data_IF_632321100710
#
_entry.id   IF_632321100710
#
_cell.length_a   1.000
_cell.length_b   1.000
_cell.length_c   1.000
_cell.angle_alpha   90.00
_cell.angle_beta   90.00
_cell.angle_gamma   90.00
#
_symmetry.space_group_name_H-M   'P 1'
#
loop_
_entity.id
_entity.type
_entity.pdbx_description
1 polymer ?
#
# COMPACT_ATOMS: atom_id res chain seq x y z
N UNK A 1 48.69 -4.53 -21.22
CA UNK A 1 49.05 -4.73 -19.83
C UNK A 1 48.28 -5.99 -19.27
N UNK A 2 49.15 -7.20 -18.98
CA UNK A 2 48.93 -8.25 -18.63
C UNK A 2 48.58 -7.81 -17.01
N UNK A 3 47.20 -8.44 -16.31
CA UNK A 3 47.77 -8.18 -15.13
C UNK A 3 48.42 -9.70 -14.01
N UNK A 4 49.42 -9.29 -13.50
CA UNK A 4 50.57 -10.10 -13.06
C UNK A 4 50.14 -10.28 -11.65
N UNK A 5 48.98 -10.32 -11.13
CA UNK A 5 48.97 -10.93 -9.83
C UNK A 5 48.14 -12.08 -9.55
N UNK A 6 48.42 -13.02 -8.54
CA UNK A 6 48.23 -14.17 -8.40
C UNK A 6 46.88 -13.98 -6.86
N UNK A 7 45.88 -14.70 -7.06
CA UNK A 7 45.06 -14.07 -6.06
C UNK A 7 44.96 -15.58 -5.33
N UNK A 8 44.85 -15.38 -3.60
CA UNK A 8 45.51 -15.96 -2.59
C UNK A 8 43.82 -15.67 -1.40
N UNK A 9 43.47 -16.83 -1.38
CA UNK A 9 42.56 -16.91 -0.02
C UNK A 9 42.90 -16.15 1.28
N UNK A 10 42.41 -15.46 1.58
CA UNK A 10 42.64 -14.47 3.10
C UNK A 10 42.70 -15.97 3.76
N UNK A 11 43.72 -15.69 5.40
CA UNK A 11 43.64 -16.49 6.18
C UNK A 11 42.77 -16.65 7.21
N UNK A 12 41.90 -15.53 7.17
CA UNK A 12 40.91 -14.97 8.13
C UNK A 12 39.88 -15.90 7.77
N UNK A 13 39.15 -16.69 8.94
CA UNK A 13 37.93 -17.33 8.33
C UNK A 13 36.70 -16.52 8.85
N UNK A 14 36.08 -16.69 7.37
CA UNK A 14 34.36 -15.65 6.97
C UNK A 14 33.78 -16.28 8.46
N UNK A 15 33.33 -15.57 9.35
CA UNK A 15 32.64 -15.20 10.40
C UNK A 15 30.91 -14.42 9.75
N UNK A 16 29.89 -14.57 10.32
CA UNK A 16 28.94 -14.23 9.33
C UNK A 16 27.86 -13.85 10.85
N UNK A 17 27.60 -12.32 10.70
CA UNK A 17 26.48 -11.58 11.70
C UNK A 17 25.01 -12.52 11.23
N UNK A 18 24.21 -12.09 12.07
CA UNK A 18 23.14 -12.15 11.64
C UNK A 18 22.67 -11.79 10.51
N UNK A 19 21.24 -11.36 10.10
CA UNK A 19 21.06 -10.53 9.02
C UNK A 19 20.75 -9.07 9.47
N UNK A 20 20.62 -7.84 8.96
CA UNK A 20 20.92 -6.75 9.19
C UNK A 20 19.29 -6.24 9.94
N UNK A 21 18.52 -6.59 9.36
CA UNK A 21 17.40 -6.78 9.74
C UNK A 21 16.22 -7.81 10.14
N UNK A 22 15.44 -7.56 11.20
CA UNK A 22 14.48 -8.63 11.99
C UNK A 22 13.46 -8.95 10.94
N UNK A 23 12.85 -8.03 10.46
CA UNK A 23 11.66 -8.50 9.63
C UNK A 23 11.81 -7.41 8.36
N UNK A 24 10.98 -8.35 6.94
CA UNK A 24 11.38 -7.84 5.54
C UNK A 24 9.92 -8.01 4.78
N UNK A 25 9.55 -6.67 4.65
CA UNK A 25 8.63 -6.44 3.68
C UNK A 25 9.20 -6.35 2.16
N UNK A 26 8.47 -7.32 1.50
CA UNK A 26 8.54 -7.25 -0.55
C UNK A 26 7.76 -6.45 -0.45
N UNK A 27 8.20 -5.24 -1.65
CA UNK A 27 7.02 -4.18 -2.07
C UNK A 27 7.11 -4.19 -3.65
N UNK A 28 6.03 -4.39 -4.27
CA UNK A 28 5.45 -4.04 -5.40
C UNK A 28 5.13 -3.20 -6.12
N UNK A 29 5.76 -2.07 -6.50
CA UNK A 29 5.09 -1.04 -7.30
C UNK A 29 5.15 -0.88 -8.44
N UNK A 30 4.14 0.13 -8.86
CA UNK A 30 4.19 0.58 -10.54
C UNK A 30 5.06 0.94 -10.80
N UNK A 31 5.70 1.14 -12.17
CA UNK A 31 7.55 1.76 -12.69
C UNK A 31 7.08 3.02 -12.79
N UNK A 32 5.75 4.09 -12.42
CA UNK A 32 5.46 5.05 -12.52
C UNK A 32 5.21 5.91 -10.85
N UNK A 33 5.12 4.54 -10.08
CA UNK A 33 5.28 4.79 -8.50
C UNK A 33 6.32 6.25 -8.15
N UNK A 34 5.63 6.96 -7.40
CA UNK A 34 7.03 7.79 -6.64
C UNK A 34 6.48 8.42 -5.59
N UNK A 35 5.90 7.78 -4.62
CA UNK A 35 4.64 7.56 -3.64
C UNK A 35 5.28 6.85 -2.25
N UNK A 36 4.48 5.56 -3.25
CA UNK A 36 4.39 4.11 -1.78
C UNK A 36 5.90 3.75 -0.94
N UNK A 37 7.22 3.96 -1.42
CA UNK A 37 8.29 3.75 -1.07
C UNK A 37 8.85 5.03 0.00
N UNK A 38 8.24 6.05 -0.51
CA UNK A 38 8.92 7.04 0.25
C UNK A 38 7.88 7.21 1.74
N UNK A 39 6.56 6.64 1.28
CA UNK A 39 5.76 6.67 3.12
C UNK A 39 6.01 5.29 3.53
N UNK A 40 6.56 4.52 3.06
CA UNK A 40 7.27 3.64 3.87
C UNK A 40 8.65 3.53 4.57
N UNK A 41 9.31 4.37 3.84
CA UNK A 41 10.66 4.92 4.21
C UNK A 41 10.05 6.08 5.85
N UNK A 42 8.62 6.46 5.41
CA UNK A 42 8.15 7.51 6.75
C UNK A 42 7.59 6.74 8.11
N UNK A 43 7.24 5.65 7.24
CA UNK A 43 6.03 4.81 8.57
C UNK A 43 6.55 3.36 9.25
N UNK A 44 8.39 3.50 8.60
CA UNK A 44 8.64 2.14 9.35
C UNK A 44 10.24 2.30 9.79
N UNK A 45 10.22 1.70 10.54
CA UNK A 45 11.88 1.44 11.47
C UNK A 45 12.67 1.37 10.99
N UNK A 46 13.55 1.71 10.02
CA UNK A 46 14.81 1.42 9.20
C UNK A 46 15.81 0.09 10.17
N UNK A 47 15.96 0.17 11.27
CA UNK A 47 16.90 -0.62 12.12
C UNK A 47 15.97 -1.82 11.82
N UNK A 48 14.84 -1.73 12.25
CA UNK A 48 13.71 -3.12 12.41
C UNK A 48 13.53 -3.60 11.06
N UNK A 49 13.32 -3.56 10.19
CA UNK A 49 11.87 -3.37 9.16
C UNK A 49 12.85 -3.32 7.71
N UNK A 50 13.53 -4.14 7.07
CA UNK A 50 14.02 -3.90 5.18
C UNK A 50 12.82 -3.82 4.54
N UNK A 51 12.94 -3.30 3.95
CA UNK A 51 11.96 -2.87 2.70
C UNK A 51 12.57 -2.91 1.35
N UNK A 52 12.19 -4.15 1.03
CA UNK A 52 12.97 -4.54 -0.92
C UNK A 52 11.75 -4.22 -1.78
N UNK A 53 12.05 -3.68 -2.42
CA UNK A 53 11.06 -2.64 -3.78
C UNK A 53 11.51 -3.60 -4.67
N UNK A 54 10.50 -3.71 -5.62
CA UNK A 54 10.56 -4.38 -7.27
C UNK A 54 9.55 -3.88 -8.04
N UNK A 55 9.70 -3.32 -9.28
CA UNK A 55 8.86 -2.26 -10.25
C UNK A 55 8.67 -3.20 -11.50
N UNK A 56 7.15 -3.04 -11.22
CA UNK A 56 6.10 -3.57 -12.58
C UNK A 56 6.39 -3.12 -13.60
N UNK A 57 6.38 -2.65 -14.89
CA UNK A 57 6.20 -2.05 -16.28
C UNK A 57 4.40 -1.59 -15.99
N UNK A 58 4.24 -0.16 -15.99
CA UNK A 58 2.86 0.18 -16.21
C UNK A 58 2.52 1.43 -17.42
N UNK A 59 1.44 1.19 -17.77
CA UNK A 59 1.06 2.59 -18.93
C UNK A 59 0.03 2.94 -18.82
N UNK A 60 0.18 4.15 -19.12
CA UNK A 60 -0.78 5.28 -18.80
C UNK A 60 -1.36 5.08 -19.71
N UNK A 61 -2.91 6.21 -19.91
CA UNK A 61 -3.33 6.40 -18.95
C UNK A 61 -3.95 5.16 -17.78
N UNK A 62 -4.50 5.04 -16.55
CA UNK A 62 -5.48 4.62 -16.03
C UNK A 62 -6.85 3.75 -16.58
N UNK A 63 -6.59 3.00 -17.57
CA UNK A 63 -7.52 2.37 -17.74
C UNK A 63 -7.78 0.88 -17.48
N UNK A 64 -8.80 0.51 -17.22
CA UNK A 64 -9.31 -0.98 -16.99
C UNK A 64 -8.30 -2.25 -17.45
N UNK A 65 -8.55 -1.86 -18.49
CA UNK A 65 -7.46 -2.91 -19.55
C UNK A 65 -5.60 -2.64 -18.90
N UNK A 66 -5.32 -1.37 -18.78
CA UNK A 66 -3.57 -1.41 -18.13
C UNK A 66 -3.63 -1.85 -17.16
N UNK A 67 -5.07 -1.67 -16.04
CA UNK A 67 -4.99 -2.34 -14.52
C UNK A 67 -4.70 -3.87 -14.66
N UNK A 68 -5.51 -4.22 -15.52
CA UNK A 68 -5.57 -5.88 -15.89
C UNK A 68 -4.42 -6.43 -16.20
N UNK A 69 -3.50 -5.35 -17.10
CA UNK A 69 -2.23 -6.04 -17.33
C UNK A 69 -1.19 -5.95 -16.54
N UNK A 70 -1.20 -5.59 -14.92
CA UNK A 70 -0.50 -5.65 -14.03
C UNK A 70 -0.05 -7.04 -13.52
N UNK A 71 -1.28 -7.74 -13.74
CA UNK A 71 -1.46 -9.21 -12.95
C UNK A 71 -0.40 -10.35 -13.29
N UNK A 72 0.00 -10.37 -14.49
CA UNK A 72 0.72 -11.25 -14.82
C UNK A 72 2.37 -11.23 -14.53
N UNK A 73 2.62 -9.71 -13.99
CA UNK A 73 3.46 -9.49 -14.07
C UNK A 73 4.22 -9.38 -12.51
N UNK A 74 3.21 -9.51 -11.44
CA UNK A 74 3.52 -9.77 -9.90
C UNK A 74 4.22 -10.87 -9.87
N UNK A 75 4.04 -12.50 -10.79
CA UNK A 75 4.78 -13.62 -10.32
C UNK A 75 6.14 -12.88 -10.10
N UNK A 76 7.02 -12.53 -11.51
CA UNK A 76 8.07 -12.29 -11.56
C UNK A 76 8.77 -11.10 -10.64
N UNK A 77 7.88 -9.89 -10.20
CA UNK A 77 8.15 -8.96 -9.41
C UNK A 77 8.71 -9.82 -7.99
N UNK A 78 7.62 -10.45 -7.76
CA UNK A 78 7.61 -11.26 -6.05
C UNK A 78 9.14 -12.03 -5.83
N UNK A 79 9.03 -13.25 -7.52
CA UNK A 79 10.59 -14.03 -7.30
C UNK A 79 11.38 -13.09 -7.35
N UNK A 80 11.68 -12.25 -7.70
CA UNK A 80 12.96 -11.32 -7.80
C UNK A 80 13.10 -10.55 -6.57
N UNK A 81 12.55 -10.04 -5.55
CA UNK A 81 12.67 -9.92 -4.14
C UNK A 81 13.39 -10.72 -3.44
N UNK A 82 14.58 -10.69 -3.09
CA UNK A 82 15.67 -11.59 -2.31
C UNK A 82 15.38 -12.65 -2.90
N UNK A 83 16.04 -13.57 -4.11
CA UNK A 83 15.56 -15.04 -4.26
C UNK A 83 16.46 -16.07 -3.24
N UNK A 84 15.59 -16.79 -2.87
CA UNK A 84 16.26 -18.09 -1.86
C UNK A 84 16.29 -17.76 -0.46
N UNK A 85 15.46 -15.83 -0.50
CA UNK A 85 15.20 -15.72 1.27
C UNK A 85 13.57 -15.81 1.40
N UNK A 86 13.00 -16.53 2.62
CA UNK A 86 11.58 -16.36 3.18
C UNK A 86 11.45 -14.24 3.13
N UNK A 87 10.38 -13.93 3.13
CA UNK A 87 9.57 -12.38 3.06
C UNK A 87 8.66 -12.74 4.46
N UNK A 88 8.81 -11.54 5.31
CA UNK A 88 7.41 -11.82 6.20
C UNK A 88 6.49 -11.06 5.68
N UNK A 89 6.26 -10.40 4.48
CA UNK A 89 5.27 -10.28 4.22
C UNK A 89 5.68 -9.12 2.70
N UNK A 90 4.84 -9.02 1.76
CA UNK A 90 4.85 -8.51 0.49
C UNK A 90 3.48 -7.47 0.02
N UNK A 91 3.64 -6.36 0.52
CA UNK A 91 2.76 -5.21 -0.44
C UNK A 91 2.88 -5.20 -1.90
N UNK A 92 2.00 -5.26 -2.65
CA UNK A 92 1.01 -4.80 -3.91
C UNK A 92 0.80 -3.36 -4.28
N UNK A 93 1.58 -2.62 -4.51
CA UNK A 93 0.88 -1.41 -3.73
C UNK A 93 0.16 -0.61 -5.36
N UNK A 94 -1.21 -1.22 -5.60
CA UNK A 94 -2.06 -0.24 -6.37
C UNK A 94 -3.62 -0.47 -6.14
N UNK A 95 -4.03 0.35 -5.40
CA UNK A 95 -5.47 0.54 -4.95
C UNK A 95 -6.28 -0.27 -6.16
N UNK A 96 -6.47 0.67 -7.24
CA UNK A 96 -6.85 0.30 -8.50
C UNK A 96 -6.72 -0.58 -9.33
N UNK A 97 -5.40 -1.36 -9.24
CA UNK A 97 -5.30 -2.76 -9.81
C UNK A 97 -5.79 -3.36 -8.81
N UNK A 98 -5.67 -3.60 -7.60
CA UNK A 98 -6.40 -4.46 -6.60
C UNK A 98 -7.96 -4.87 -6.72
N UNK A 99 -8.78 -3.57 -6.73
CA UNK A 99 -10.13 -3.92 -6.91
C UNK A 99 -10.21 -3.95 -8.37
N UNK A 100 -9.55 -3.98 -9.32
CA UNK A 100 -9.95 -4.55 -10.97
C UNK A 100 -9.37 -5.95 -11.04
N UNK A 101 -8.50 -6.47 -10.66
CA UNK A 101 -8.32 -7.39 -10.44
C UNK A 101 -8.72 -8.18 -9.69
N UNK A 102 -8.80 -7.86 -8.32
CA UNK A 102 -9.39 -8.63 -6.68
C UNK A 102 -8.27 -9.34 -6.18
N UNK A 103 -8.60 -8.93 -5.14
CA UNK A 103 -7.27 -9.43 -3.62
C UNK A 103 -7.02 -10.97 -3.85
N UNK A 104 -7.82 -11.67 -4.42
CA UNK A 104 -7.44 -13.06 -4.22
C UNK A 104 -6.63 -13.57 -5.57
N UNK A 105 -7.21 -12.87 -6.58
CA UNK A 105 -6.20 -13.21 -8.26
C UNK A 105 -4.72 -12.65 -7.67
N UNK A 106 -4.81 -11.38 -7.70
CA UNK A 106 -3.32 -10.89 -6.61
C UNK A 106 -2.65 -11.87 -5.74
N UNK A 107 -3.36 -12.52 -4.86
CA UNK A 107 -2.60 -13.19 -4.00
C UNK A 107 -2.32 -14.13 -4.78
N UNK A 108 -3.10 -14.73 -6.00
CA UNK A 108 -2.37 -15.87 -6.50
C UNK A 108 -1.29 -15.88 -7.33
N UNK A 109 -1.01 -14.83 -7.83
CA UNK A 109 0.44 -14.32 -8.79
C UNK A 109 1.37 -13.99 -7.71
N UNK A 110 1.79 -13.73 -6.43
CA UNK A 110 2.03 -13.41 -5.72
C UNK A 110 3.08 -15.01 -4.79
N UNK A 111 1.70 -15.52 -4.61
CA UNK A 111 1.96 -16.70 -4.07
C UNK A 111 2.98 -17.72 -5.05
N UNK A 112 2.39 -17.46 -6.32
CA UNK A 112 3.20 -18.23 -7.57
C UNK A 112 4.60 -17.39 -7.93
N UNK A 113 5.07 -16.54 -7.70
CA UNK A 113 6.37 -16.10 -7.11
C UNK A 113 7.16 -15.88 -5.94
N UNK A 114 6.50 -16.00 -4.62
CA UNK A 114 6.84 -16.13 -3.32
C UNK A 114 5.84 -17.02 -2.58
N UNK A 115 5.93 -18.27 -2.25
CA UNK A 115 5.37 -19.23 -2.17
C UNK A 115 5.42 -18.81 -0.38
N UNK A 116 4.10 -19.10 0.17
CA UNK A 116 3.69 -19.33 1.74
C UNK A 116 4.52 -17.62 2.54
N UNK A 117 4.05 -17.03 0.99
CA UNK A 117 4.46 -15.41 1.91
C UNK A 117 3.19 -15.07 1.73
N UNK A 118 2.38 -13.94 3.28
CA UNK A 118 1.79 -13.52 3.48
C UNK A 118 1.46 -12.13 2.62
N UNK A 119 0.35 -11.83 2.17
CA UNK A 119 0.42 -10.53 1.12
C UNK A 119 -0.99 -9.71 1.67
N UNK A 120 -0.23 -8.42 1.24
CA UNK A 120 -1.02 -7.23 1.49
C UNK A 120 -1.64 -6.35 0.21
N UNK A 121 -2.75 -6.21 0.15
CA UNK A 121 -3.28 -5.18 -0.80
C UNK A 121 -3.85 -3.87 -0.22
N UNK A 122 -3.69 -2.74 -0.78
CA UNK A 122 -4.09 -1.40 -0.46
C UNK A 122 -5.76 -1.78 -0.30
N UNK A 123 -6.47 -2.65 -0.78
CA UNK A 123 -8.11 -2.44 -1.02
C UNK A 123 -8.25 -3.59 0.16
N UNK A 124 -7.63 -4.54 0.24
CA UNK A 124 -8.11 -5.17 1.57
C UNK A 124 -7.31 -5.07 2.91
N UNK A 125 -6.22 -3.75 2.62
CA UNK A 125 -6.05 -3.14 3.77
C UNK A 125 -6.52 -2.24 4.53
N UNK A 126 -7.10 -1.69 3.76
CA UNK A 126 -9.11 -0.44 4.11
C UNK A 126 -10.13 -1.12 4.07
N UNK A 127 -10.08 -1.82 3.90
CA UNK A 127 -11.38 -2.87 5.17
C UNK A 127 -10.98 -3.20 6.17
N UNK A 128 -9.73 -3.56 6.45
CA UNK A 128 -9.02 -4.26 7.86
C UNK A 128 -8.70 -2.83 8.92
N UNK A 129 -8.73 -1.77 8.14
CA UNK A 129 -8.27 -0.55 8.75
C UNK A 129 -9.33 0.12 9.18
N UNK A 130 -10.46 0.77 7.65
CA UNK A 130 -11.90 0.82 8.47
C UNK A 130 -12.65 0.12 9.32
N UNK A 131 -12.12 -1.57 9.45
CA UNK A 131 -12.70 -2.18 10.87
C UNK A 131 -12.42 -1.91 12.00
N UNK A 132 -11.39 -1.71 11.58
CA UNK A 132 -10.54 -1.53 13.35
C UNK A 132 -10.90 -0.11 13.81
N UNK A 133 -11.40 0.59 12.99
CA UNK A 133 -11.35 1.82 13.28
C UNK A 133 -13.67 2.04 13.27
N UNK A 134 -14.53 1.00 13.39
CA UNK A 134 -15.65 0.77 13.49
C UNK A 134 -16.56 1.59 12.63
N UNK A 135 -15.86 2.03 11.34
CA UNK A 135 -15.95 3.27 10.53
C UNK A 135 -16.42 2.07 9.62
N UNK A 136 -18.71 2.01 8.89
CA UNK A 136 -19.44 1.48 8.32
C UNK A 136 -19.65 1.80 7.42
N UNK A 137 -19.81 3.27 7.71
CA UNK A 137 -20.68 4.34 6.45
C UNK A 137 -19.27 5.22 6.64
N UNK A 138 -18.91 5.04 5.43
CA UNK A 138 -18.00 6.25 4.87
C UNK A 138 -18.06 6.95 3.46
N UNK A 139 -17.37 8.32 3.62
CA UNK A 139 -16.76 9.54 2.57
C UNK A 139 -15.79 8.37 2.01
N UNK A 140 -16.11 8.66 0.58
CA UNK A 140 -14.51 7.79 -0.12
C UNK A 140 -13.99 8.96 -1.20
N UNK A 141 -12.99 9.61 -1.56
CA UNK A 141 -12.11 9.99 -2.11
C UNK A 141 -11.36 9.71 -3.04
N UNK A 142 -11.36 9.72 -4.52
CA UNK A 142 -9.80 9.14 -5.42
C UNK A 142 -9.36 10.03 -6.41
N UNK A 143 -8.78 10.20 -6.72
CA UNK A 143 -7.76 11.13 -7.71
C UNK A 143 -8.11 10.61 -9.46
N UNK A 144 -8.78 9.72 -9.31
CA UNK A 144 -8.79 8.96 -10.93
C UNK A 144 -9.80 9.44 -12.01
N UNK A 145 -9.85 9.29 -13.38
CA UNK A 145 -10.78 9.09 -13.95
C UNK A 145 -12.41 8.58 -13.44
N UNK A 146 -13.30 9.12 -14.08
CA UNK A 146 -14.99 8.82 -13.36
C UNK A 146 -15.13 7.38 -13.45
N UNK A 147 -14.46 6.66 -14.49
CA UNK A 147 -14.68 5.37 -14.73
C UNK A 147 -14.25 4.32 -13.62
N UNK A 148 -12.65 4.37 -13.36
CA UNK A 148 -12.47 4.15 -12.64
C UNK A 148 -12.35 3.82 -11.15
N UNK A 149 -12.67 5.67 -11.10
CA UNK A 149 -13.40 5.85 -9.43
C UNK A 149 -14.73 5.33 -9.31
N UNK A 150 -15.56 4.92 -10.14
CA UNK A 150 -17.04 4.53 -10.46
C UNK A 150 -16.62 2.87 -9.80
N UNK A 151 -15.62 2.34 -10.34
CA UNK A 151 -15.23 0.94 -9.75
C UNK A 151 -14.99 0.60 -8.81
N UNK A 152 -14.29 1.61 -7.83
CA UNK A 152 -13.79 1.69 -6.49
C UNK A 152 -14.65 1.54 -5.60
N UNK A 153 -15.68 2.68 -6.05
CA UNK A 153 -17.03 2.71 -5.26
C UNK A 153 -18.73 1.61 -5.20
N UNK A 154 -18.06 1.27 -6.15
CA UNK A 154 -18.66 0.20 -6.36
C UNK A 154 -18.26 -1.13 -5.59
N UNK A 155 -17.07 -1.65 -5.75
CA UNK A 155 -15.90 -2.53 -4.93
C UNK A 155 -16.81 -2.39 -3.16
N UNK A 156 -15.93 -1.13 -3.23
CA UNK A 156 -16.57 -1.29 -1.38
C UNK A 156 -18.18 -1.11 -0.98
N UNK A 157 -18.66 -0.80 -1.78
CA UNK A 157 -19.90 -1.05 -1.66
C UNK A 157 -20.77 -2.21 -1.35
N UNK A 158 -20.01 -3.02 -2.70
CA UNK A 158 -20.48 -4.75 -3.25
C UNK A 158 -19.79 -5.33 -1.76
N UNK A 159 -18.67 -4.57 -0.78
CA UNK A 159 -17.94 -5.57 0.01
C UNK A 159 -18.64 -4.78 1.80
N UNK A 160 -19.55 -4.75 1.58
CA UNK A 160 -19.95 -4.27 2.90
C UNK A 160 -20.09 -2.70 3.57
N UNK A 161 -19.21 -1.69 3.13
CA UNK A 161 -19.80 -0.83 3.16
C UNK A 161 -20.62 0.49 2.86
N UNK A 162 -21.08 1.15 3.35
CA UNK A 162 -22.23 2.05 3.01
C UNK A 162 -21.21 3.39 2.64
N UNK A 163 -21.52 3.47 1.28
CA UNK A 163 -21.06 5.07 0.74
C UNK A 163 -21.80 5.80 0.67
N UNK A 164 -21.17 7.18 2.02
CA UNK A 164 -22.11 8.22 2.59
C UNK A 164 -22.03 9.47 1.24
N UNK A 165 -20.69 9.45 0.52
CA UNK A 165 -20.26 10.49 -0.36
C UNK A 165 -18.90 9.43 -1.29
N UNK A 166 -19.23 9.78 -2.95
CA UNK A 166 -18.12 9.30 -3.55
C UNK A 166 -17.61 10.55 -4.07
N UNK A 167 -16.33 11.15 -4.34
CA UNK A 167 -15.82 12.12 -4.81
C UNK A 167 -14.68 11.70 -5.78
N UNK A 168 -14.37 12.21 -6.99
CA UNK A 168 -13.17 12.00 -7.93
C UNK A 168 -12.29 13.25 -8.31
N UNK A 169 -11.33 13.17 -8.06
CA UNK A 169 -10.74 14.27 -9.13
C UNK A 169 -10.48 14.38 -10.40
N UNK A 170 -10.30 13.26 -11.40
CA UNK A 170 -10.80 13.10 -12.82
C UNK A 170 -8.98 13.44 -13.34
N UNK A 171 -8.00 12.98 -12.60
CA UNK A 171 -6.69 12.88 -13.56
C UNK A 171 -6.49 11.28 -13.80
N UNK A 172 -6.00 11.16 -14.78
CA UNK A 172 -5.65 9.97 -15.63
C UNK A 172 -4.30 8.81 -15.65
N UNK A 173 -3.39 10.13 -15.64
CA UNK A 173 -2.14 9.99 -15.88
C UNK A 173 -1.46 10.10 -13.84
N UNK A 174 -0.73 8.39 -13.27
CA UNK A 174 -0.53 8.42 -12.38
C UNK A 174 0.98 9.59 -11.66
N UNK A 175 1.86 9.81 -12.84
CA UNK A 175 2.33 10.71 -12.76
C UNK A 175 2.23 12.15 -12.35
N UNK A 176 1.21 12.39 -12.91
CA UNK A 176 0.05 13.76 -12.65
C UNK A 176 -0.29 13.40 -11.20
N UNK A 177 -1.14 12.30 -10.76
CA UNK A 177 -1.66 12.20 -9.55
C UNK A 177 -0.26 12.61 -8.60
N UNK A 178 0.63 12.11 -8.52
CA UNK A 178 1.38 11.75 -7.56
C UNK A 178 2.01 13.43 -7.11
N UNK A 179 1.92 14.15 -7.99
CA UNK A 179 2.67 15.48 -8.26
C UNK A 179 0.56 16.91 -7.73
N UNK A 180 -0.31 15.78 -7.43
CA UNK A 180 -1.12 17.08 -7.02
C UNK A 180 -0.51 17.98 -5.75
N UNK A 181 -0.95 18.54 -5.68
CA UNK A 181 -0.43 19.66 -4.55
C UNK A 181 -1.37 19.33 -3.29
N UNK A 182 -0.65 19.29 -2.13
CA UNK A 182 -1.48 19.06 -0.99
C UNK A 182 -2.54 19.99 -0.63
N UNK A 183 -2.66 21.34 -0.75
CA UNK A 183 -3.57 21.96 -0.34
C UNK A 183 -5.22 21.83 -1.72
N UNK A 184 -4.88 20.71 -2.78
CA UNK A 184 -5.70 19.99 -3.67
C UNK A 184 -6.25 19.34 -2.98
N UNK A 185 -5.13 18.36 -1.82
CA UNK A 185 -5.67 16.93 -1.82
C UNK A 185 -6.13 16.95 -0.53
N UNK A 186 -6.38 18.42 0.66
CA UNK A 186 -6.93 18.47 1.93
C UNK A 186 -8.26 18.96 1.64
N UNK A 187 -8.43 20.22 0.43
CA UNK A 187 -9.25 20.79 -0.12
C UNK A 187 -10.37 19.66 -0.56
N UNK A 188 -9.99 18.95 -1.58
CA UNK A 188 -10.67 17.78 -2.18
C UNK A 188 -10.83 16.82 -0.82
N UNK A 189 -10.52 16.32 -0.09
CA UNK A 189 -10.54 15.81 1.42
C UNK A 189 -11.61 16.32 2.17
N UNK A 190 -11.10 17.82 2.95
CA UNK A 190 -12.68 18.27 3.05
C UNK A 190 -13.92 17.90 2.74
N UNK A 191 -13.99 18.68 1.45
CA UNK A 191 -14.95 18.73 0.61
C UNK A 191 -15.91 16.94 0.46
N UNK A 192 -14.78 16.00 0.23
CA UNK A 192 -15.70 14.84 0.17
C UNK A 192 -16.63 14.25 1.74
N UNK A 193 -16.24 14.43 2.47
CA UNK A 193 -16.62 14.22 3.59
C UNK A 193 -17.72 14.75 4.28
N UNK A 194 -18.76 13.77 4.01
CA UNK A 194 -19.95 14.13 5.00
C UNK A 194 -20.27 13.60 6.31
N UNK A 195 -20.93 14.60 6.62
CA UNK A 195 -21.36 14.48 8.03
C UNK A 195 -22.06 13.08 8.73
N UNK A 196 -22.95 12.59 7.78
CA UNK A 196 -23.64 11.32 8.04
C UNK A 196 -21.99 10.05 8.19
N UNK A 197 -21.03 10.20 7.03
CA UNK A 197 -19.80 9.41 7.68
C UNK A 197 -19.28 8.97 8.77
N UNK A 198 -18.47 8.02 9.14
CA UNK A 198 -18.14 7.67 10.17
C UNK A 198 -16.36 8.12 9.96
N UNK A 199 -15.89 7.77 8.84
CA UNK A 199 -14.76 8.03 8.09
C UNK A 199 -14.57 8.59 6.64
N UNK A 200 -13.27 9.34 6.09
CA UNK A 200 -13.23 9.34 5.19
C UNK A 200 -12.07 8.52 5.02
N UNK A 201 -12.34 7.88 3.60
CA UNK A 201 -11.17 6.82 2.70
C UNK A 201 -10.91 7.82 1.38
N UNK A 202 -9.24 8.16 1.75
CA UNK A 202 -8.68 8.38 0.85
C UNK A 202 -7.93 7.38 -0.27
N UNK A 203 -8.87 6.97 -1.71
CA UNK A 203 -8.36 5.45 -2.00
C UNK A 203 -6.95 6.27 -3.41
N UNK A 204 -6.08 6.00 -3.56
CA UNK A 204 -4.95 5.73 -4.11
C UNK A 204 -3.62 5.60 -3.41
N UNK A 205 -2.83 4.65 -4.30
CA UNK A 205 -1.34 4.60 -3.20
C UNK A 205 -0.33 5.51 -4.31
N UNK A 206 -0.54 6.02 -5.51
CA UNK A 206 0.18 7.02 -6.07
C UNK A 206 0.07 8.61 -5.34
N UNK A 207 -1.04 8.77 -4.89
CA UNK A 207 -1.68 9.82 -4.10
C UNK A 207 -0.92 10.59 -2.89
N UNK A 208 0.22 11.59 -2.68
CA UNK A 208 0.43 11.99 -1.57
C UNK A 208 -0.12 12.30 -0.57
N UNK A 209 -1.48 11.65 -0.27
CA UNK A 209 -2.29 11.50 0.64
C UNK A 209 -1.93 11.35 2.39
N UNK A 210 -1.05 10.51 2.60
CA UNK A 210 -0.36 9.81 3.75
C UNK A 210 -0.06 11.28 4.46
N UNK A 211 0.45 11.97 3.67
CA UNK A 211 1.52 13.76 4.85
C UNK A 211 0.23 14.63 4.82
N UNK A 212 -0.96 14.14 4.11
CA UNK A 212 -1.68 15.01 4.66
C UNK A 212 -2.51 14.90 5.88
N UNK A 213 -3.06 13.15 6.42
CA UNK A 213 -3.62 13.16 6.89
C UNK A 213 -4.15 14.02 8.09
N UNK A 214 -2.99 14.00 8.88
CA UNK A 214 -3.58 14.84 10.80
C UNK A 214 -3.95 16.17 10.37
N UNK A 215 -3.63 16.87 8.77
CA UNK A 215 -4.49 18.39 8.73
C UNK A 215 -5.44 18.45 7.83
N UNK A 216 -6.12 16.68 7.61
CA UNK A 216 -6.98 16.45 7.06
C UNK A 216 -8.28 16.51 8.30
N UNK A 217 -7.90 15.57 9.02
CA UNK A 217 -8.59 15.08 10.40
C UNK A 217 -8.73 16.07 11.24
N UNK A 218 -7.82 17.16 11.33
CA UNK A 218 -7.95 17.99 12.02
C UNK A 218 -9.01 19.34 11.81
N UNK A 219 -9.61 19.62 10.24
CA UNK A 219 -10.43 19.74 9.88
C UNK A 219 -11.59 19.34 9.56
N UNK A 220 -11.81 18.39 9.56
CA UNK A 220 -12.82 17.25 9.28
C UNK A 220 -13.54 16.67 10.35
N UNK A 221 -12.64 16.59 11.58
CA UNK A 221 -12.76 15.88 12.87
C UNK A 221 -13.22 14.63 12.81
N UNK A 222 -12.71 14.30 11.93
CA UNK A 222 -13.04 12.47 11.87
C UNK A 222 -11.77 11.93 11.68
N UNK A 223 -11.88 10.49 11.92
CA UNK A 223 -10.55 9.66 11.29
C UNK A 223 -10.53 9.59 9.47
N UNK A 224 -9.35 9.58 9.47
CA UNK A 224 -8.78 9.37 7.52
C UNK A 224 -8.24 7.94 7.58
N UNK A 225 -8.79 7.23 6.66
CA UNK A 225 -7.96 6.19 5.94
C UNK A 225 -6.91 6.37 4.82
N UNK A 226 -5.95 6.28 4.45
CA UNK A 226 -5.30 6.57 2.91
C UNK A 226 -4.95 4.86 2.53
N UNK A 227 -4.88 4.48 1.72
CA UNK A 227 -4.42 3.52 0.86
C UNK A 227 -3.31 3.22 1.54
N UNK A 228 -2.23 3.97 1.36
CA UNK A 228 -0.53 4.10 1.56
C UNK A 228 -0.54 3.29 2.86
N UNK A 229 -1.25 4.23 4.24
CA UNK A 229 -1.62 3.87 5.65
C UNK A 229 -2.20 2.46 5.81
N UNK A 230 -2.76 2.75 5.30
CA UNK A 230 -3.89 1.29 5.48
C UNK A 230 -2.80 -0.21 5.15
N UNK A 231 -2.17 -0.16 4.48
CA UNK A 231 -1.44 -0.88 3.80
C UNK A 231 -0.28 -1.19 4.56
N UNK A 232 0.77 -0.06 5.03
CA UNK A 232 1.62 -0.34 5.86
C UNK A 232 1.46 -0.37 7.29
N UNK A 233 0.28 0.04 7.83
CA UNK A 233 -0.74 -0.66 9.34
C UNK A 233 -0.66 -2.28 8.82
N UNK A 234 -1.39 -2.43 8.07
CA UNK A 234 -1.59 -4.15 7.73
C UNK A 234 -0.66 -4.88 7.70
N UNK A 235 0.90 -4.36 6.91
CA UNK A 235 1.87 -4.77 6.77
C UNK A 235 2.88 -5.26 8.08
N UNK A 236 2.84 -4.16 9.00
CA UNK A 236 3.02 -4.11 10.55
C UNK A 236 2.47 -5.29 11.44
N UNK A 237 0.79 -5.07 11.28
CA UNK A 237 0.27 -6.10 11.80
C UNK A 237 0.99 -7.71 12.00
N UNK A 238 1.24 -7.97 10.00
CA UNK A 238 1.49 -9.27 9.62
C UNK A 238 3.29 -9.16 10.43
N UNK A 239 3.84 -8.22 11.12
CA UNK A 239 5.27 -8.40 11.67
C UNK A 239 4.81 -8.22 13.20
N UNK A 240 4.14 -8.63 14.04
CA UNK A 240 4.28 -8.00 15.26
C UNK A 240 4.84 -7.04 15.60
N UNK A 241 4.90 -5.94 14.85
CA UNK A 241 5.59 -5.04 15.42
C UNK A 241 5.19 -4.11 16.38
N UNK A 242 6.12 -3.49 17.24
CA UNK A 242 5.43 -2.91 18.52
C UNK A 242 5.95 -1.70 18.08
N UNK A 243 6.29 -1.54 16.62
CA UNK A 243 6.74 0.52 16.63
C UNK A 243 5.77 1.26 17.06
N UNK A 244 6.41 2.27 17.36
CA UNK A 244 5.12 3.86 17.47
C UNK A 244 5.18 4.54 16.29
N UNK A 245 4.02 4.63 15.76
CA UNK A 245 4.23 5.28 14.22
C UNK A 245 3.37 6.69 14.47
N UNK A 246 3.74 7.98 14.42
CA UNK A 246 3.38 9.11 14.62
C UNK A 246 2.89 10.24 13.44
N UNK A 247 2.08 11.35 13.43
CA UNK A 247 1.75 11.79 12.84
C UNK A 247 0.97 11.47 11.40
N UNK A 248 0.67 9.99 10.99
CA UNK A 248 -0.36 9.75 9.98
C UNK A 248 -1.49 9.08 10.70
N UNK A 249 -2.42 9.65 11.46
CA UNK A 249 -3.52 10.00 12.05
C UNK A 249 -3.60 8.90 12.81
N UNK A 250 -5.09 8.77 13.12
CA UNK A 250 -6.17 7.54 14.24
C UNK A 250 -5.22 6.58 14.36
N UNK A 251 -5.44 5.73 12.69
CA UNK A 251 -5.21 4.25 12.01
C UNK A 251 -4.01 3.53 12.75
N UNK A 252 -3.01 4.44 13.13
CA UNK A 252 -1.91 3.50 14.02
C UNK A 252 -2.03 3.33 15.47
N UNK A 253 -3.03 3.72 16.03
CA UNK A 253 -3.13 3.47 17.88
C UNK A 253 -4.40 2.46 18.09
N UNK A 254 -4.50 1.68 16.79
CA UNK A 254 -5.78 0.41 16.90
C UNK A 254 -4.67 -0.55 16.14
N UNK A 255 -5.38 -2.08 16.39
CA UNK A 255 -4.78 -3.05 16.07
C UNK A 255 -6.23 -3.70 15.38
N UNK A 256 -5.61 -4.83 14.77
CA UNK A 256 -6.59 -6.05 13.86
C UNK A 256 -7.76 -6.18 15.07
N UNK A 257 -8.93 -6.24 15.00
CA UNK A 257 -9.88 -7.04 15.92
C UNK A 257 -9.84 -8.83 15.17
N UNK A 258 -9.46 -9.21 16.52
CA UNK A 258 -9.36 -10.64 16.55
C UNK A 258 -10.42 -11.08 15.54
N UNK A 259 -10.33 -11.58 14.20
CA UNK A 259 -11.33 -12.68 13.39
C UNK A 259 -10.99 -13.86 14.33
N UNK A 260 -12.25 -14.07 14.70
CA UNK A 260 -12.18 -15.64 15.22
C UNK A 260 -12.75 -16.23 14.11
N UNK A 261 -11.18 -16.90 13.87
CA UNK A 261 -11.33 -17.89 12.80
C UNK A 261 -12.55 -18.23 12.20
N UNK A 262 -12.42 -18.06 10.77
CA UNK A 262 -12.77 -18.55 9.68
C UNK A 262 -11.97 -19.34 8.86
N UNK A 263 -11.76 -20.73 9.17
CA UNK A 263 -10.59 -21.40 8.66
C UNK A 263 -11.96 -21.56 7.13
#
# INVERSE_FOLDING_TARGET
MIFDCRPKTSLVEANFDARSVNKRIGLIVLATDHTSEGDFARMCDPDQIGIYANRITYKNPGTRANLLATGPRLTEAASQILPGDALDVIAYSCTAASVVLGNAVVGDYLKAGKSDTPFVTPSSAAFDALEALDAKRISVLTPYSASISQEVFQYFADNGLQIASANYLGVDDDREIARLSESTIIEAACAAMEPSADALFISCTGLRAAVCIHRIEDRIGKPVVTSNQAMIWRCLQHLDSEQVVHGFGHLFQHSIKDRMSAQ
#
